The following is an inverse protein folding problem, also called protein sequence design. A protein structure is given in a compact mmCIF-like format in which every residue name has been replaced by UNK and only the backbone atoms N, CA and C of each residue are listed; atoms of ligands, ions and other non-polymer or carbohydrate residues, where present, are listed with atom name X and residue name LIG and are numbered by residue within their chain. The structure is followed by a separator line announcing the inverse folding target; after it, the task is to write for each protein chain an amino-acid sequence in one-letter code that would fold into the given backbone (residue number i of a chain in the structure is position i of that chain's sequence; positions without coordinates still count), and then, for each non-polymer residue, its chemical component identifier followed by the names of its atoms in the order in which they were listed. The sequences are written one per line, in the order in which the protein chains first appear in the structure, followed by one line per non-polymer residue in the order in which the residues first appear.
data_IF_568846861710
#
_entry.id   IF_568846861710
#
_cell.length_a   1.000
_cell.length_b   1.000
_cell.length_c   1.000
_cell.angle_alpha   90.00
_cell.angle_beta   90.00
_cell.angle_gamma   90.00
#
_symmetry.space_group_name_H-M   'P 1'
#
loop_
_entity.id
_entity.type
_entity.pdbx_description
1 polymer ?
#
# COMPACT_ATOMS: atom_id res chain seq x y z
N UNK A 1 -4.07 -0.39 15.47
CA UNK A 1 -4.73 0.27 14.67
C UNK A 1 -5.23 -0.06 13.63
N UNK A 2 -3.75 -1.15 12.68
CA UNK A 2 -3.98 -1.71 11.57
C UNK A 2 -4.60 -2.96 11.80
N UNK A 3 -4.57 -3.46 12.72
CA UNK A 3 -4.80 -4.97 13.69
C UNK A 3 -6.28 -4.78 13.13
N UNK A 4 -6.82 -3.92 13.62
CA UNK A 4 -8.55 -3.22 13.48
C UNK A 4 -9.04 -3.31 12.30
N UNK A 5 -8.25 -2.77 11.09
CA UNK A 5 -8.52 -2.47 10.50
C UNK A 5 -8.17 -3.85 9.19
N UNK A 6 -7.44 -4.80 9.10
CA UNK A 6 -7.65 -6.27 8.53
C UNK A 6 -8.22 -6.76 8.89
N UNK A 7 -9.18 -6.40 9.95
CA UNK A 7 -10.65 -7.34 10.10
C UNK A 7 -11.67 -7.01 9.83
N UNK A 8 -11.60 -5.92 8.74
CA UNK A 8 -12.48 -4.95 8.26
C UNK A 8 -12.84 -6.21 6.75
N UNK A 9 -14.29 -6.60 6.66
CA UNK A 9 -14.79 -7.57 5.68
C UNK A 9 -14.02 -7.29 4.44
N UNK A 10 -14.19 -5.79 4.27
CA UNK A 10 -13.75 -5.60 2.75
C UNK A 10 -12.28 -5.52 2.49
N UNK A 11 -11.63 -5.45 3.27
CA UNK A 11 -9.65 -5.40 3.78
C UNK A 11 -9.74 -7.05 3.53
N UNK A 12 -10.16 -8.11 4.16
CA UNK A 12 -10.16 -9.64 4.30
C UNK A 12 -10.39 -9.83 3.01
N UNK A 13 -11.55 -9.57 2.58
CA UNK A 13 -11.63 -9.90 0.83
C UNK A 13 -10.49 -9.88 -0.03
N UNK A 14 -9.45 -9.01 0.29
CA UNK A 14 -7.99 -8.67 -0.78
C UNK A 14 -7.22 -8.83 -0.19
N UNK A 15 -6.75 -8.75 1.05
CA UNK A 15 -5.64 -8.75 1.97
C UNK A 15 -5.23 -10.02 2.44
N UNK A 16 -6.14 -11.16 2.46
CA UNK A 16 -6.16 -12.32 3.34
C UNK A 16 -6.45 -12.36 4.74
N UNK A 17 -6.02 -13.58 5.23
CA UNK A 17 -5.78 -13.47 6.82
C UNK A 17 -5.47 -12.51 7.00
N UNK A 18 -6.23 -11.84 8.75
CA UNK A 18 -5.31 -10.91 9.42
C UNK A 18 -4.14 -11.17 10.49
N UNK A 19 -4.29 -12.34 11.28
CA UNK A 19 -3.01 -12.47 11.63
C UNK A 19 -2.07 -12.90 10.98
N UNK A 20 -1.83 -13.21 9.69
CA UNK A 20 -1.08 -13.33 8.61
C UNK A 20 -0.32 -12.07 8.21
N UNK A 21 -1.49 -11.10 7.72
CA UNK A 21 -1.04 -10.03 7.71
C UNK A 21 -0.61 -8.78 8.70
N UNK A 22 -0.84 -9.10 10.07
CA UNK A 22 -0.10 -8.12 10.98
C UNK A 22 1.28 -8.44 11.09
N UNK A 23 1.35 -10.42 11.25
CA UNK A 23 2.92 -10.44 11.26
C UNK A 23 4.06 -9.97 10.25
N UNK A 24 3.35 -9.70 8.64
CA UNK A 24 3.90 -9.47 7.87
C UNK A 24 3.93 -8.34 7.51
N UNK A 25 3.35 -7.12 7.83
CA UNK A 25 3.41 -6.01 8.51
C UNK A 25 4.28 -5.48 9.48
N UNK A 26 4.49 -6.19 10.28
CA UNK A 26 5.16 -5.84 11.44
C UNK A 26 6.71 -6.12 11.01
N UNK A 27 7.23 -7.24 10.15
CA UNK A 27 8.25 -7.10 9.95
C UNK A 27 8.56 -6.29 8.67
N UNK A 28 7.59 -5.60 7.84
CA UNK A 28 7.61 -4.67 6.87
C UNK A 28 8.24 -3.43 7.21
N UNK A 29 7.34 -3.00 8.16
CA UNK A 29 8.09 -1.97 9.13
C UNK A 29 9.66 -1.75 9.68
N UNK A 30 10.30 -3.08 9.86
CA UNK A 30 11.86 -2.93 9.90
C UNK A 30 12.42 -2.78 8.89
N UNK A 31 11.77 -2.45 7.95
CA UNK A 31 12.98 -3.25 6.25
C UNK A 31 12.81 -1.34 5.94
N UNK A 32 14.23 -1.50 5.98
CA UNK A 32 14.56 -0.19 5.16
C UNK A 32 14.31 0.05 3.72
N UNK A 33 13.82 -0.82 2.90
CA UNK A 33 13.53 -0.87 1.87
C UNK A 33 12.06 -0.66 1.40
N UNK A 34 11.00 -0.86 2.20
CA UNK A 34 9.99 -0.86 2.19
C UNK A 34 9.34 0.19 3.07
N UNK A 35 8.24 1.24 2.71
CA UNK A 35 7.78 2.30 3.16
C UNK A 35 6.68 2.37 3.31
N UNK A 36 6.29 1.98 4.81
CA UNK A 36 5.07 1.79 5.73
C UNK A 36 4.43 2.81 5.39
N UNK A 37 3.12 3.37 5.79
CA UNK A 37 2.57 4.45 5.46
C UNK A 37 0.82 5.12 6.19
N UNK A 38 0.66 5.16 6.79
CA UNK A 38 -0.57 5.57 7.80
C UNK A 38 -1.05 6.67 6.78
N UNK A 39 -2.08 6.68 5.73
CA UNK A 39 -3.05 7.80 5.17
C UNK A 39 -4.00 8.53 6.62
N UNK A 40 -3.88 9.56 6.42
CA UNK A 40 -4.64 10.68 7.71
C UNK A 40 -5.25 11.73 6.40
N UNK A 41 -7.01 11.87 6.89
CA UNK A 41 -7.62 13.23 6.82
C UNK A 41 -8.35 14.38 7.72
N UNK A 42 -7.45 14.99 8.02
CA UNK A 42 -8.25 16.01 9.03
C UNK A 42 -7.59 15.30 10.66
N UNK A 43 -6.54 14.98 10.45
CA UNK A 43 -5.79 14.31 12.23
C UNK A 43 -6.71 12.82 12.21
N UNK A 44 -7.35 12.55 11.38
CA UNK A 44 -8.35 10.92 11.64
C UNK A 44 -7.56 9.86 10.60
N UNK A 45 -6.42 9.14 10.86
CA UNK A 45 -5.90 7.83 10.34
C UNK A 45 -7.14 7.04 9.91
N UNK A 46 -7.03 6.78 8.54
CA UNK A 46 -8.07 6.10 7.54
C UNK A 46 -7.29 5.14 6.74
N UNK A 47 -6.47 4.92 6.35
CA UNK A 47 -5.77 4.05 5.55
C UNK A 47 -4.22 3.65 5.58
N UNK A 48 -3.91 2.73 5.07
CA UNK A 48 -2.44 2.22 5.26
C UNK A 48 -2.13 2.16 3.36
N UNK A 49 -1.07 2.43 3.48
CA UNK A 49 -0.22 2.24 2.12
C UNK A 49 1.28 1.87 2.31
N UNK A 50 1.93 0.88 1.50
CA UNK A 50 3.12 0.63 1.13
C UNK A 50 3.84 0.70 0.02
N UNK A 51 5.26 1.15 -0.10
CA UNK A 51 5.43 1.34 -1.23
C UNK A 51 6.57 0.52 -1.51
N UNK A 52 7.59 -0.34 -2.25
CA UNK A 52 8.80 -0.67 -2.47
C UNK A 52 9.49 -1.07 -3.71
N UNK A 53 10.84 -0.94 -3.67
CA UNK A 53 11.03 -0.65 -5.43
C UNK A 53 10.99 -2.40 -5.85
N UNK A 54 10.66 -2.23 -6.77
CA UNK A 54 9.96 -3.48 -7.76
C UNK A 54 11.08 -5.01 -7.97
N UNK A 55 11.89 -4.36 -7.96
CA UNK A 55 13.32 -5.25 -7.97
C UNK A 55 13.92 -5.78 -6.70
N UNK A 56 13.48 -5.02 -5.88
CA UNK A 56 13.83 -5.95 -4.43
C UNK A 56 13.13 -6.95 -3.81
N UNK A 57 11.59 -6.96 -4.30
CA UNK A 57 10.82 -7.91 -4.41
C UNK A 57 10.52 -8.37 -5.76
N UNK A 58 11.34 -9.44 -5.94
CA UNK A 58 11.20 -9.65 -7.54
C UNK A 58 9.63 -10.64 -7.93
N UNK A 59 9.19 -10.27 -8.92
CA UNK A 59 7.86 -11.12 -9.39
C UNK A 59 8.43 -11.37 -11.02
N UNK A 60 7.95 -12.68 -11.58
CA UNK A 60 8.66 -12.46 -12.94
C UNK A 60 7.92 -11.33 -13.80
N UNK A 61 6.55 -10.86 -13.57
CA UNK A 61 5.71 -9.97 -14.11
C UNK A 61 6.65 -8.33 -14.14
N UNK A 62 7.80 -8.43 -13.10
CA UNK A 62 8.57 -7.29 -12.49
C UNK A 62 9.58 -7.36 -13.27
N UNK A 63 9.80 -8.66 -14.15
CA UNK A 63 11.34 -8.56 -14.49
C UNK A 63 11.65 -6.95 -15.96
N UNK A 64 10.45 -7.09 -16.54
CA UNK A 64 10.29 -5.50 -17.48
C UNK A 64 10.55 -4.32 -17.21
N UNK A 65 10.02 -4.14 -15.86
CA UNK A 65 9.69 -3.24 -15.10
C UNK A 65 10.80 -2.12 -15.42
N UNK A 66 10.92 -0.70 -15.64
CA UNK A 66 12.31 0.07 -15.35
C UNK A 66 12.98 -0.07 -14.03
N UNK A 67 14.40 0.04 -13.89
CA UNK A 67 15.33 -0.03 -12.84
C UNK A 67 14.29 0.97 -11.61
N UNK A 68 14.40 1.35 -10.58
CA UNK A 68 13.88 2.22 -9.79
C UNK A 68 12.14 2.17 -9.18
N UNK A 69 11.39 1.08 -10.40
CA UNK A 69 10.20 1.43 -10.72
C UNK A 69 9.49 0.96 -8.71
N UNK A 70 8.63 1.68 -8.50
CA UNK A 70 7.66 1.35 -7.07
C UNK A 70 6.64 0.61 -7.52
N UNK A 71 6.22 -0.22 -6.78
CA UNK A 71 5.17 -0.89 -6.59
C UNK A 71 4.68 -0.67 -5.13
N UNK A 72 2.90 -0.67 -5.11
CA UNK A 72 2.09 -0.06 -4.23
C UNK A 72 1.26 -0.84 -3.58
N UNK A 73 1.01 -1.20 -2.63
CA UNK A 73 -0.23 -1.56 -2.56
C UNK A 73 -0.52 -0.90 -0.91
N UNK A 74 -2.56 -0.82 -1.07
CA UNK A 74 -3.10 -0.09 -0.19
C UNK A 74 -4.57 -0.30 0.09
N UNK A 75 -4.90 0.08 1.52
CA UNK A 75 -6.16 -0.21 1.97
C UNK A 75 -7.06 0.59 2.61
N UNK A 76 -7.92 1.05 2.37
CA UNK A 76 -8.94 1.97 3.81
C UNK A 76 -9.32 1.15 4.81
N UNK A 77 -8.79 1.33 6.01
CA UNK A 77 -9.16 0.50 6.79
C UNK A 77 -10.72 0.98 7.65
N UNK A 78 -10.98 2.22 7.62
CA UNK A 78 -12.37 2.96 7.98
C UNK A 78 -13.76 2.80 6.92
N UNK A 79 -14.08 2.38 7.37
CA UNK A 79 -15.68 1.82 6.36
C UNK A 79 -16.15 2.90 5.83
N UNK A 80 -16.31 4.18 7.09
CA UNK A 80 -17.45 5.31 6.62
C UNK A 80 -16.40 6.28 5.71
N UNK A 81 -15.00 5.53 5.52
CA UNK A 81 -14.27 6.73 4.32
C UNK A 81 -14.16 5.96 2.79
N UNK A 82 -14.59 4.72 2.77
CA UNK A 82 -14.84 4.07 1.68
C UNK A 82 -15.50 4.47 0.49
N UNK A 83 -15.54 4.17 -0.75
CA UNK A 83 -16.65 5.05 -1.73
C UNK A 83 -16.69 6.15 -1.49
N UNK A 84 -16.31 7.19 -1.00
CA UNK A 84 -16.24 8.53 -0.75
C UNK A 84 -15.15 9.32 -1.42
N UNK A 85 -13.99 8.83 -2.48
CA UNK A 85 -13.06 9.19 -3.32
C UNK A 85 -11.47 9.24 -2.60
N UNK A 86 -11.38 9.19 -1.42
CA UNK A 86 -10.53 9.16 -0.92
C UNK A 86 -9.26 8.44 -1.51
N UNK A 87 -9.29 6.62 -1.40
CA UNK A 87 -8.63 5.94 -2.39
C UNK A 87 -7.77 6.58 -3.62
N UNK A 88 -8.80 7.15 -4.74
CA UNK A 88 -8.31 8.34 -5.66
C UNK A 88 -7.45 9.00 -5.38
N UNK A 89 -7.72 9.96 -4.76
CA UNK A 89 -7.15 11.04 -3.82
C UNK A 89 -5.58 10.96 -3.06
N UNK A 90 -5.66 9.77 -2.17
CA UNK A 90 -4.15 9.47 -1.55
C UNK A 90 -3.46 8.68 -2.13
N UNK A 91 -4.05 7.77 -3.31
CA UNK A 91 -2.96 7.56 -4.45
C UNK A 91 -2.42 8.50 -5.25
N UNK A 92 -3.48 9.23 -6.15
CA UNK A 92 -3.09 10.36 -6.89
C UNK A 92 -1.84 10.87 -5.88
N UNK A 93 -1.68 11.32 -4.77
CA UNK A 93 -0.76 12.23 -4.22
C UNK A 93 0.28 11.62 -3.83
N UNK A 94 0.43 10.09 -3.45
CA UNK A 94 1.89 9.40 -3.04
C UNK A 94 2.07 8.78 -4.80
N UNK A 95 1.44 8.83 -5.94
CA UNK A 95 2.04 8.41 -6.87
C UNK A 95 3.16 9.90 -7.25
N UNK A 96 1.91 10.78 -7.24
CA UNK A 96 2.98 12.05 -7.58
C UNK A 96 4.64 12.51 -6.84
N UNK A 97 4.65 12.39 -5.53
CA UNK A 97 5.44 12.49 -4.61
C UNK A 97 6.48 11.07 -4.86
N UNK A 98 6.13 10.03 -5.26
CA UNK A 98 6.64 9.32 -5.79
C UNK A 98 7.81 9.35 -7.10
N UNK A 99 7.13 10.18 -7.95
CA UNK A 99 7.95 10.49 -9.66
C UNK A 99 8.46 11.47 -9.42
N UNK A 100 8.11 12.77 -8.22
CA UNK A 100 9.06 13.88 -7.77
C UNK A 100 10.19 13.22 -7.20
N UNK A 101 9.90 11.92 -6.57
CA UNK A 101 11.71 11.30 -5.84
C UNK A 101 11.94 10.24 -7.26
N UNK A 102 11.74 10.15 -8.45
CA UNK A 102 12.58 10.04 -9.32
C UNK A 102 12.13 8.79 -9.78
N UNK A 103 10.77 8.04 -9.34
CA UNK A 103 10.52 6.77 -10.04
C UNK A 103 10.25 7.01 -11.16
N UNK A 104 10.63 5.98 -12.15
CA UNK A 104 10.31 6.60 -13.38
C UNK A 104 8.72 5.62 -14.06
N UNK A 105 7.91 4.57 -12.87
CA UNK A 105 7.11 4.01 -13.11
C UNK A 105 6.62 4.10 -12.03
N UNK A 106 5.43 3.63 -11.44
CA UNK A 106 4.56 2.90 -10.43
C UNK A 106 4.20 1.58 -10.86
N UNK A 107 3.84 0.65 -10.46
CA UNK A 107 2.99 -0.82 -10.35
C UNK A 107 1.96 -1.26 -9.27
N UNK A 108 1.45 -1.64 -9.64
CA UNK A 108 0.74 -2.41 -9.12
C UNK A 108 0.46 -3.47 -9.38
N UNK A 109 0.03 -4.72 -8.44
CA UNK A 109 -0.25 -6.06 -8.88
C UNK A 109 -1.37 -6.73 -7.92
N UNK A 110 -2.49 -6.32 -8.16
CA UNK A 110 -4.08 -6.93 -7.04
C UNK A 110 -4.12 -7.87 -7.45
N UNK A 111 -4.60 -9.10 -6.91
CA UNK A 111 -4.78 -10.66 -6.99
C UNK A 111 -6.47 -10.74 -7.58
N UNK A 112 -6.61 -11.33 -8.55
CA UNK A 112 -7.85 -11.15 -9.14
C UNK A 112 -8.97 -12.10 -8.43
#
# INVERSE_FOLDING_TARGET
MIGRWLHVPEVVRWWGDPDEQIELISEDVELAEMATLIVSYRNRPFAFAQHYDAHQWPQAHFDPLPENTRCLDAFIGVPDMMGCGHGQMFLKMLTAQLFERGAPMIGIDPDP
#
